data_IF_249480414120
#
_entry.id   IF_249480414120
#
_cell.length_a   1.000
_cell.length_b   1.000
_cell.length_c   1.000
_cell.angle_alpha   90.00
_cell.angle_beta   90.00
_cell.angle_gamma   90.00
#
_symmetry.space_group_name_H-M   'P 1'
#
loop_
_entity.id
_entity.type
_entity.pdbx_description
1 polymer ?
#
# COMPACT_ATOMS: atom_id res chain seq x y z
N UNK A 1 -4.06 -13.69 -2.70
CA UNK A 1 -4.00 -15.09 -2.84
C UNK A 1 -2.75 -16.40 -1.98
N UNK A 2 -1.87 -15.67 -1.50
CA UNK A 2 -0.54 -16.46 -0.78
C UNK A 2 0.42 -15.25 -0.13
N UNK A 3 -0.28 -13.87 -0.05
CA UNK A 3 0.38 -12.85 0.86
C UNK A 3 1.19 -13.20 1.99
N UNK A 4 1.48 -13.92 2.56
CA UNK A 4 2.24 -14.34 3.98
C UNK A 4 3.32 -15.80 3.22
N UNK A 5 3.20 -15.55 1.89
CA UNK A 5 4.59 -16.39 1.49
C UNK A 5 5.28 -15.28 0.44
N UNK A 6 4.11 -14.32 -0.13
CA UNK A 6 4.91 -13.38 -1.33
C UNK A 6 4.89 -12.12 -1.22
N UNK A 7 4.37 -11.37 0.49
CA UNK A 7 5.15 -10.81 1.11
C UNK A 7 5.76 -10.93 2.40
N UNK A 8 6.64 -9.81 2.53
CA UNK A 8 7.22 -9.92 3.87
C UNK A 8 7.72 -8.70 4.27
N UNK A 9 7.98 -8.14 5.92
CA UNK A 9 9.03 -6.37 6.07
C UNK A 9 10.42 -6.84 5.87
N UNK A 10 10.58 -8.47 5.98
CA UNK A 10 12.14 -8.15 5.36
C UNK A 10 12.63 -9.15 3.98
N UNK A 11 13.80 -8.74 2.96
CA UNK A 11 13.75 -9.27 1.93
C UNK A 11 14.58 -10.27 1.82
N UNK A 12 15.27 -10.57 3.02
CA UNK A 12 16.10 -11.84 3.24
C UNK A 12 14.64 -12.70 3.54
N UNK A 13 14.09 -12.55 4.81
CA UNK A 13 12.72 -13.65 4.71
C UNK A 13 12.30 -13.74 4.03
N UNK A 14 11.63 -12.96 3.17
CA UNK A 14 10.91 -13.00 1.79
C UNK A 14 11.57 -14.11 0.42
N UNK A 15 12.91 -14.12 0.73
CA UNK A 15 14.01 -14.91 -0.45
C UNK A 15 13.91 -16.55 0.41
N UNK A 16 13.91 -16.40 1.85
CA UNK A 16 13.82 -17.79 2.18
C UNK A 16 12.28 -18.69 2.25
N UNK A 17 11.29 -17.49 2.39
CA UNK A 17 9.91 -18.26 2.20
C UNK A 17 9.61 -18.64 0.87
N UNK A 18 10.06 -17.65 -0.26
CA UNK A 18 9.70 -17.77 -1.62
C UNK A 18 10.64 -19.37 -2.47
N UNK A 19 11.78 -19.37 -2.00
CA UNK A 19 12.95 -20.62 -2.27
C UNK A 19 12.12 -21.73 -1.81
N UNK A 20 12.14 -21.67 -0.46
CA UNK A 20 11.49 -23.07 0.28
C UNK A 20 10.08 -23.30 -0.37
N UNK A 21 9.40 -22.30 -0.86
CA UNK A 21 8.01 -22.77 -1.67
C UNK A 21 8.26 -22.93 -2.87
N UNK A 22 9.38 -22.62 -3.82
CA UNK A 22 9.68 -23.03 -4.89
C UNK A 22 10.65 -24.48 -4.84
N UNK A 23 11.21 -24.64 -4.03
CA UNK A 23 12.46 -26.08 -4.01
C UNK A 23 10.88 -27.13 -3.55
N UNK A 24 9.83 -26.86 -2.78
CA UNK A 24 8.97 -27.70 -2.20
C UNK A 24 8.02 -28.36 -3.34
N UNK A 25 7.75 -27.07 -4.28
CA UNK A 25 6.69 -27.42 -5.37
C UNK A 25 8.07 -27.83 -6.59
N UNK A 26 8.80 -28.01 -7.24
CA UNK A 26 9.81 -28.45 -7.96
C UNK A 26 9.77 -29.93 -7.70
N UNK A 27 10.03 -29.90 -6.17
CA UNK A 27 10.55 -31.46 -6.00
C UNK A 27 8.44 -32.43 -6.04
N UNK A 28 7.70 -32.00 -6.21
CA UNK A 28 6.57 -32.57 -6.19
C UNK A 28 6.42 -32.38 -8.24
N UNK A 29 6.82 -31.53 -8.55
CA UNK A 29 7.20 -31.97 -10.48
C UNK A 29 8.13 -32.75 -11.02
N UNK A 30 9.14 -32.94 -10.03
CA UNK A 30 10.18 -34.45 -9.87
C UNK A 30 9.28 -35.78 -9.85
N UNK A 31 8.42 -35.36 -8.64
CA UNK A 31 7.84 -36.68 -8.11
C UNK A 31 7.10 -37.36 -8.85
N UNK A 32 6.35 -36.24 -9.85
CA UNK A 32 5.52 -36.60 -10.79
C UNK A 32 5.84 -37.45 -11.83
N UNK A 33 6.94 -36.56 -12.38
CA UNK A 33 7.23 -37.13 -13.22
C UNK A 33 7.99 -38.50 -13.45
N UNK A 34 8.95 -38.58 -12.50
CA UNK A 34 9.10 -40.04 -12.47
C UNK A 34 8.38 -41.03 -11.89
N UNK A 35 7.13 -41.02 -11.38
CA UNK A 35 6.55 -42.33 -11.64
C UNK A 35 5.10 -42.56 -12.50
N UNK A 36 5.02 -41.46 -13.21
CA UNK A 36 4.40 -41.93 -14.44
C UNK A 36 2.93 -42.11 -13.65
N UNK A 37 2.28 -41.06 -12.98
CA UNK A 37 1.02 -40.83 -12.32
C UNK A 37 0.16 -40.46 -13.32
N UNK A 38 -0.89 -41.47 -13.74
CA UNK A 38 -2.11 -41.32 -14.89
C UNK A 38 -2.70 -39.59 -14.72
N UNK A 39 -3.13 -38.70 -15.32
CA UNK A 39 -3.64 -37.68 -15.33
C UNK A 39 -4.84 -37.50 -14.25
N UNK A 40 -5.15 -38.80 -13.43
CA UNK A 40 -6.51 -38.95 -12.97
C UNK A 40 -6.48 -39.32 -11.37
N UNK A 41 -5.03 -39.33 -11.23
CA UNK A 41 -5.05 -39.41 -9.38
C UNK A 41 -5.29 -37.98 -8.66
N UNK A 42 -6.23 -37.85 -7.61
CA UNK A 42 -6.10 -36.41 -6.69
C UNK A 42 -4.45 -36.58 -6.56
N UNK A 43 -4.20 -35.57 -6.46
CA UNK A 43 -2.87 -35.03 -5.80
C UNK A 43 -3.46 -34.82 -4.16
N UNK A 44 -3.07 -35.43 -3.51
CA UNK A 44 -2.70 -35.17 -2.05
C UNK A 44 -1.43 -34.39 -2.02
N UNK A 45 -1.11 -33.19 -2.53
CA UNK A 45 -0.04 -32.39 -2.81
C UNK A 45 0.16 -31.85 -1.25
N UNK A 46 1.45 -31.93 -0.71
CA UNK A 46 2.41 -31.80 0.90
C UNK A 46 1.57 -30.56 0.91
N UNK A 47 1.32 -30.36 2.29
CA UNK A 47 0.41 -29.21 2.47
C UNK A 47 1.12 -28.41 2.84
N UNK A 48 2.69 -28.36 2.88
CA UNK A 48 3.88 -28.13 3.25
C UNK A 48 3.87 -26.15 2.55
N UNK A 49 2.96 -26.42 1.58
CA UNK A 49 2.83 -24.69 0.57
C UNK A 49 1.30 -24.67 0.16
N UNK A 50 1.15 -23.51 -0.16
CA UNK A 50 -0.29 -22.76 -0.06
C UNK A 50 -0.65 -23.02 -2.01
N UNK A 51 -1.13 -24.20 -1.97
CA UNK A 51 -1.76 -24.70 -3.40
C UNK A 51 -3.02 -23.53 -4.08
N UNK A 52 -2.29 -23.47 -5.03
CA UNK A 52 -3.77 -21.78 -6.11
C UNK A 52 -3.87 -23.06 -7.65
N UNK A 53 -4.97 -22.50 -8.09
CA UNK A 53 -5.82 -23.04 -9.19
C UNK A 53 -4.60 -23.22 -10.43
N UNK A 54 -3.57 -21.83 -10.33
CA UNK A 54 -3.10 -21.44 -11.12
C UNK A 54 -1.56 -22.95 -10.83
N UNK A 55 -1.18 -22.69 -9.61
CA UNK A 55 -0.15 -23.61 -9.58
C UNK A 55 -0.55 -25.28 -9.83
N UNK A 56 -1.52 -25.18 -9.25
CA UNK A 56 -2.17 -27.04 -9.60
C UNK A 56 -2.50 -27.49 -10.84
N UNK A 57 -2.38 -26.28 -11.84
CA UNK A 57 -2.16 -26.23 -13.36
C UNK A 57 -0.86 -26.44 -13.87
N UNK A 58 0.05 -25.72 -13.25
CA UNK A 58 1.25 -25.95 -13.86
C UNK A 58 1.80 -26.91 -13.34
N UNK A 59 1.47 -27.49 -12.09
CA UNK A 59 2.12 -28.81 -11.92
C UNK A 59 1.79 -30.06 -12.56
N UNK A 60 0.18 -30.28 -13.42
CA UNK A 60 0.10 -30.74 -13.95
C UNK A 60 0.41 -30.64 -15.41
N UNK A 61 0.92 -29.83 -16.02
CA UNK A 61 2.37 -29.44 -16.92
C UNK A 61 3.50 -29.77 -16.87
N UNK A 62 4.16 -29.83 -15.49
CA UNK A 62 5.29 -30.20 -15.29
C UNK A 62 6.31 -28.76 -15.39
N UNK A 63 5.71 -28.07 -15.45
CA UNK A 63 6.28 -26.65 -15.19
C UNK A 63 6.92 -26.44 -14.00
N UNK A 64 8.48 -25.72 -13.89
CA UNK A 64 9.24 -25.90 -13.10
C UNK A 64 9.40 -24.19 -12.54
N UNK A 65 9.31 -23.76 -11.87
CA UNK A 65 9.57 -22.13 -10.85
C UNK A 65 11.15 -22.15 -11.11
N UNK A 66 11.42 -21.08 -10.98
CA UNK A 66 13.07 -20.60 -10.63
C UNK A 66 12.61 -19.32 -9.75
N UNK A 67 13.76 -19.29 -8.74
CA UNK A 67 13.83 -17.76 -7.97
C UNK A 67 14.91 -16.80 -8.41
N UNK A 68 14.56 -15.77 -8.77
CA UNK A 68 15.09 -14.96 -8.91
C UNK A 68 15.02 -13.37 -8.17
N UNK A 69 15.96 -13.01 -7.86
CA UNK A 69 16.20 -11.88 -6.46
C UNK A 69 15.63 -10.43 -7.27
N UNK A 70 15.90 -10.24 -8.55
CA UNK A 70 15.23 -9.27 -9.12
C UNK A 70 13.19 -9.57 -8.88
N UNK A 71 12.77 -10.06 -8.67
CA UNK A 71 11.16 -10.18 -8.46
C UNK A 71 10.91 -9.44 -7.14
N UNK A 72 12.05 -9.43 -5.94
CA UNK A 72 11.75 -8.95 -4.83
C UNK A 72 11.53 -7.30 -5.25
N UNK A 73 10.26 -6.68 -4.66
CA UNK A 73 10.48 -5.65 -5.02
C UNK A 73 9.63 -4.89 -3.68
N UNK A 74 10.28 -3.47 -3.63
CA UNK A 74 8.75 -2.17 -2.42
C UNK A 74 7.82 -2.53 -3.21
N UNK A 75 6.78 -2.62 -2.25
CA UNK A 75 5.58 -2.51 -2.10
C UNK A 75 4.76 -1.98 -1.41
N UNK A 76 3.70 -1.45 -1.62
CA UNK A 76 2.65 -0.40 -1.01
C UNK A 76 1.37 -1.69 -0.44
N UNK A 77 1.84 -1.91 0.55
CA UNK A 77 0.73 -3.07 1.58
C UNK A 77 -0.58 -2.69 1.38
N UNK A 78 -0.46 -1.69 2.40
CA UNK A 78 -1.63 -1.28 3.50
C UNK A 78 -1.10 0.66 3.50
N UNK A 79 -2.09 1.29 3.86
CA UNK A 79 -1.57 2.59 3.62
C UNK A 79 -0.53 2.81 4.80
N UNK A 80 0.24 4.10 3.82
CA UNK A 80 1.78 4.16 4.68
C UNK A 80 2.55 2.97 5.04
N UNK A 81 2.40 1.75 4.75
CA UNK A 81 2.92 0.83 5.26
C UNK A 81 3.37 -0.10 4.03
N UNK A 82 4.90 -0.47 3.87
CA UNK A 82 5.61 -0.85 2.69
C UNK A 82 6.15 -2.42 2.86
N UNK A 83 6.13 -3.26 2.27
CA UNK A 83 6.49 -4.51 2.35
C UNK A 83 7.42 -4.93 1.19
N UNK A 84 8.18 -5.75 1.18
CA UNK A 84 9.00 -6.48 0.15
C UNK A 84 7.54 -7.24 -0.37
N UNK A 85 7.74 -7.61 -1.85
CA UNK A 85 7.04 -8.13 -2.59
C UNK A 85 7.41 -9.22 -3.36
N UNK A 86 7.44 -10.24 -3.71
CA UNK A 86 8.06 -11.06 -4.74
C UNK A 86 7.02 -11.33 -6.02
N UNK A 87 7.24 -10.20 -7.09
CA UNK A 87 6.41 -9.68 -7.81
C UNK A 87 6.86 -10.43 -8.94
N UNK A 88 6.38 -11.88 -9.31
CA UNK A 88 6.35 -12.90 -10.04
C UNK A 88 5.07 -13.28 -10.41
N UNK A 89 4.93 -13.86 -12.23
CA UNK A 89 3.74 -13.83 -12.54
C UNK A 89 3.26 -15.39 -12.46
N UNK A 90 4.79 -16.34 -12.00
CA UNK A 90 4.10 -17.67 -11.73
C UNK A 90 3.52 -17.78 -10.19
N UNK A 91 3.97 -16.65 -9.64
CA UNK A 91 3.81 -17.21 -8.46
C UNK A 91 2.38 -15.99 -7.87
N UNK A 92 2.34 -15.06 -8.56
CA UNK A 92 0.79 -13.86 -8.08
C UNK A 92 0.08 -14.69 -9.06
N UNK A 93 -1.34 -14.72 -8.53
CA UNK A 93 -2.54 -15.39 -9.53
C UNK A 93 -2.64 -14.35 -10.24
N UNK A 94 -2.90 -13.02 -9.89
CA UNK A 94 -3.19 -11.63 -10.81
C UNK A 94 -2.33 -10.65 -10.52
N UNK A 95 -2.01 -10.42 -11.74
CA UNK A 95 -1.03 -8.97 -11.98
C UNK A 95 -1.78 -7.93 -12.59
N UNK A 96 -2.71 -8.04 -13.29
CA UNK A 96 -3.33 -7.15 -13.88
C UNK A 96 -2.06 -6.13 -14.64
N UNK A 97 -2.38 -5.07 -15.13
CA UNK A 97 -1.44 -3.67 -15.66
C UNK A 97 -0.77 -3.92 -15.11
N UNK A 98 -0.19 -4.36 -13.46
CA UNK A 98 0.79 -4.02 -12.58
C UNK A 98 2.47 -3.72 -13.48
N UNK A 99 2.47 -5.13 -14.16
CA UNK A 99 3.65 -5.44 -14.91
C UNK A 99 3.73 -4.61 -15.90
N UNK A 100 2.79 -3.59 -17.02
CA UNK A 100 3.51 -2.76 -17.65
C UNK A 100 3.35 -1.20 -17.15
N UNK A 101 2.79 -1.38 -15.86
CA UNK A 101 3.58 -0.27 -15.05
C UNK A 101 4.40 0.25 -14.26
N UNK A 102 4.74 -0.70 -14.06
CA UNK A 102 6.21 -0.90 -13.45
C UNK A 102 7.09 -2.31 -13.80
N UNK A 103 7.83 -2.11 -14.83
CA UNK A 103 8.62 -2.69 -15.94
C UNK A 103 9.51 -3.36 -15.20
N UNK A 104 10.63 -2.40 -14.41
CA UNK A 104 11.52 -2.70 -13.58
C UNK A 104 11.89 -1.63 -12.31
N UNK A 105 13.15 -2.62 -11.00
CA UNK A 105 12.94 -1.95 -10.12
C UNK A 105 13.20 -0.67 -10.06
N UNK A 106 13.42 0.07 -11.14
CA UNK A 106 14.21 1.44 -11.16
C UNK A 106 13.12 2.14 -12.32
N UNK A 107 11.81 2.03 -12.30
CA UNK A 107 10.89 2.70 -13.20
C UNK A 107 10.00 3.44 -12.16
N UNK A 108 10.18 4.71 -12.47
CA UNK A 108 9.52 6.07 -11.86
C UNK A 108 8.25 5.82 -12.89
N UNK A 109 7.08 5.93 -11.40
CA UNK A 109 6.37 6.51 -11.75
C UNK A 109 5.07 6.53 -11.04
N UNK A 110 4.09 7.15 -11.12
CA UNK A 110 3.04 7.70 -10.37
C UNK A 110 1.75 6.98 -10.71
N UNK A 111 1.37 6.49 -9.23
CA UNK A 111 -0.16 5.86 -9.38
C UNK A 111 -1.27 6.34 -8.00
N UNK A 112 -2.02 6.28 -9.15
CA UNK A 112 -3.39 6.75 -7.59
C UNK A 112 -4.21 5.47 -7.49
N UNK A 113 -4.20 4.86 -6.33
CA UNK A 113 -5.02 4.02 -5.74
C UNK A 113 -6.32 4.88 -5.29
N UNK A 114 -7.49 4.40 -5.56
CA UNK A 114 -8.87 4.74 -5.12
C UNK A 114 -10.08 3.17 -4.79
N UNK A 115 -10.64 3.68 -3.90
CA UNK A 115 -11.33 2.62 -3.50
C UNK A 115 -12.51 1.88 -5.21
N UNK A 116 -12.86 0.94 -5.22
CA UNK A 116 -13.32 0.31 -6.05
C UNK A 116 -15.00 0.74 -5.65
N UNK A 117 -15.48 1.08 -6.69
CA UNK A 117 -17.17 1.25 -6.22
C UNK A 117 -17.54 0.41 -5.96
N UNK A 118 -17.56 -1.06 -5.55
CA UNK A 118 -18.66 -1.77 -5.19
C UNK A 118 -17.76 -1.94 -3.79
N UNK A 119 -17.15 -1.64 -3.28
CA UNK A 119 -16.65 -1.15 -1.92
C UNK A 119 -17.64 -0.60 -0.92
N UNK A 120 -17.84 -1.52 0.17
CA UNK A 120 -18.46 -0.99 1.38
C UNK A 120 -18.59 -0.13 2.28
N UNK A 121 -16.57 -0.06 1.93
CA UNK A 121 -16.39 1.15 2.77
C UNK A 121 -16.30 2.95 2.71
N UNK A 122 -15.99 3.83 2.93
CA UNK A 122 -15.65 5.23 2.94
C UNK A 122 -14.85 5.19 1.78
N UNK A 123 -15.32 5.87 1.22
CA UNK A 123 -14.36 6.19 -0.90
C UNK A 123 -13.31 6.54 0.31
N UNK A 124 -11.66 5.59 -0.41
CA UNK A 124 -10.67 5.82 0.02
C UNK A 124 -9.89 6.12 -1.42
N UNK A 125 -8.79 7.54 -1.41
CA UNK A 125 -8.00 7.35 -2.10
C UNK A 125 -6.45 7.53 -1.91
N UNK A 126 -5.57 7.22 -2.23
CA UNK A 126 -4.02 7.59 -1.63
C UNK A 126 -3.18 6.97 -3.20
N UNK A 127 -1.75 8.11 -3.17
CA UNK A 127 -1.29 8.12 -4.32
C UNK A 127 -0.07 6.95 -4.14
N UNK A 128 1.05 6.58 -4.90
CA UNK A 128 2.37 5.95 -4.72
C UNK A 128 3.11 5.94 -5.35
N UNK A 129 4.26 5.69 -5.46
CA UNK A 129 5.17 5.64 -6.60
C UNK A 129 5.53 3.83 -6.57
N UNK A 130 4.94 2.90 -5.62
CA UNK A 130 5.90 1.54 -5.19
C UNK A 130 4.57 0.60 -5.92
N UNK A 131 4.80 -0.35 -6.30
CA UNK A 131 3.48 -1.82 -6.20
C UNK A 131 2.46 -1.28 -5.38
N UNK A 132 1.22 -1.27 -5.59
CA UNK A 132 -0.29 -1.16 -4.93
C UNK A 132 -0.33 -2.67 -4.33
N UNK A 133 -0.55 -3.18 -2.89
CA UNK A 133 -1.27 -3.96 -2.89
C UNK A 133 -2.90 -3.78 -3.39
N UNK A 134 -3.39 -5.15 -3.61
CA UNK A 134 -4.69 -4.66 -4.13
C UNK A 134 -6.00 -4.64 -3.02
N UNK A 135 -5.40 -4.94 -2.29
CA UNK A 135 -6.36 -4.34 -0.74
C UNK A 135 -5.59 -2.74 -0.47
N UNK A 136 -5.02 -1.89 -1.08
CA UNK A 136 -4.21 -1.08 -0.35
C UNK A 136 -5.42 0.21 0.27
N UNK A 137 -6.32 0.27 -0.89
CA UNK A 137 -7.44 1.25 -0.28
C UNK A 137 -9.04 0.87 -0.29
N UNK A 138 -8.58 -0.50 0.47
CA UNK A 138 -10.04 -1.28 -0.18
C UNK A 138 -9.77 -2.17 -0.91
N UNK A 139 -10.38 -2.95 -1.85
CA UNK A 139 -10.64 -3.48 -3.34
C UNK A 139 -10.00 -2.05 -4.34
N UNK A 140 -8.86 -2.43 -4.67
CA UNK A 140 -8.42 -0.98 -5.39
C UNK A 140 -8.41 -0.52 -7.05
N UNK A 141 -9.01 0.10 -7.29
CA UNK A 141 -8.77 0.61 -8.93
C UNK A 141 -7.19 1.35 -9.05
N UNK A 142 -6.64 1.39 -9.79
CA UNK A 142 -5.34 1.91 -9.60
C UNK A 142 -5.60 3.05 -11.37
N UNK A 143 -4.98 4.12 -11.12
CA UNK A 143 -4.82 4.95 -12.22
C UNK A 143 -3.29 5.46 -12.17
N UNK A 144 -2.34 5.17 -12.94
CA UNK A 144 -1.39 5.19 -13.51
C UNK A 144 -0.72 6.72 -14.33
N UNK A 145 -0.11 7.58 -14.09
CA UNK A 145 0.24 8.40 -14.95
C UNK A 145 0.99 8.08 -16.69
N UNK A 146 1.89 7.02 -16.38
CA UNK A 146 2.21 6.41 -17.50
C UNK A 146 2.32 4.72 -17.42
N UNK A 147 1.96 4.27 -18.65
CA UNK A 147 1.99 2.64 -18.93
C UNK A 147 3.13 2.04 -19.95
N UNK A 148 3.75 1.24 -20.01
CA UNK A 148 4.89 1.24 -21.04
C UNK A 148 4.28 -0.37 -21.84
N UNK A 149 4.63 -0.28 -23.16
CA UNK A 149 4.62 -1.39 -23.90
C UNK A 149 5.47 -2.73 -23.68
N UNK A 150 5.39 -3.64 -24.64
CA UNK A 150 5.91 -4.86 -24.69
C UNK A 150 7.96 -4.49 -24.70
N UNK A 151 7.85 -3.47 -25.95
CA UNK A 151 9.53 -2.99 -26.32
C UNK A 151 10.06 -2.08 -25.07
N UNK A 152 9.38 -1.51 -23.86
CA UNK A 152 9.38 -0.92 -22.72
C UNK A 152 9.47 0.78 -23.46
N UNK A 153 8.59 0.73 -24.05
CA UNK A 153 8.38 2.49 -24.60
C UNK A 153 7.34 3.11 -23.77
N UNK A 154 7.54 4.19 -23.26
CA UNK A 154 6.69 4.68 -21.93
C UNK A 154 5.57 5.13 -23.18
N UNK A 155 4.37 5.22 -22.60
CA UNK A 155 2.70 5.46 -23.43
C UNK A 155 2.37 6.02 -22.28
N UNK A 156 1.66 8.00 -22.34
CA UNK A 156 0.92 8.51 -21.27
C UNK A 156 -0.75 7.76 -21.30
N UNK A 157 -0.90 7.75 -19.73
CA UNK A 157 -2.20 7.75 -20.01
C UNK A 157 -3.26 8.52 -19.75
N UNK A 158 -3.58 9.91 -19.46
CA UNK A 158 -3.95 10.68 -20.08
C UNK A 158 -3.83 11.04 -21.62
N UNK A 159 -4.27 10.49 -22.72
CA UNK A 159 -4.56 11.04 -24.02
C UNK A 159 -4.37 12.63 -24.21
N UNK A 160 -3.77 12.46 -25.19
CA UNK A 160 -3.97 14.14 -26.18
C UNK A 160 -5.45 14.70 -26.20
N UNK A 161 -6.29 13.85 -26.36
CA UNK A 161 -7.89 14.24 -26.39
C UNK A 161 -8.32 14.68 -24.91
N UNK A 162 -7.96 14.01 -24.42
CA UNK A 162 -7.97 14.34 -22.36
C UNK A 162 -7.39 16.10 -22.48
N UNK A 163 -5.71 16.09 -22.76
CA UNK A 163 -5.41 16.94 -22.49
C UNK A 163 -6.25 18.44 -23.18
N UNK A 164 -6.82 18.15 -24.68
CA UNK A 164 -7.06 19.16 -25.13
C UNK A 164 -8.43 19.57 -24.25
N UNK A 165 -9.22 18.80 -24.06
CA UNK A 165 -10.54 19.07 -23.50
C UNK A 165 -9.98 20.10 -22.35
N UNK A 166 -8.99 19.82 -20.97
CA UNK A 166 -8.54 20.70 -20.55
C UNK A 166 -8.61 21.73 -21.10
N UNK A 167 -7.52 21.89 -21.88
CA UNK A 167 -7.11 23.11 -22.51
C UNK A 167 -7.90 23.95 -22.85
N UNK A 168 -9.12 23.22 -23.76
CA UNK A 168 -10.42 24.06 -24.40
C UNK A 168 -11.14 24.73 -22.95
N UNK A 169 -11.42 24.08 -21.90
CA UNK A 169 -12.61 24.53 -20.96
C UNK A 169 -11.82 25.79 -20.23
N UNK A 170 -10.67 25.42 -20.40
CA UNK A 170 -10.13 26.90 -18.96
C UNK A 170 -9.30 27.83 -20.81
N UNK A 171 -9.52 27.99 -21.58
CA UNK A 171 -8.54 28.87 -22.59
C UNK A 171 -9.13 30.14 -22.40
N UNK A 172 -10.52 30.41 -22.46
CA UNK A 172 -10.58 31.61 -21.47
C UNK A 172 -10.48 32.31 -20.89
N UNK A 173 -10.01 31.87 -19.11
CA UNK A 173 -9.18 32.32 -18.12
C UNK A 173 -7.88 32.54 -17.47
N UNK A 174 -7.34 31.55 -18.24
CA UNK A 174 -6.09 31.62 -17.66
C UNK A 174 -5.43 32.22 -19.31
N UNK A 175 -4.50 32.85 -18.46
CA UNK A 175 -3.27 33.70 -19.45
C UNK A 175 -2.79 33.03 -20.71
N UNK A 176 -2.35 31.44 -20.55
CA UNK A 176 -1.45 31.09 -21.46
C UNK A 176 -1.77 29.33 -21.05
N UNK A 177 -2.73 28.71 -21.89
CA UNK A 177 -3.16 27.40 -21.70
C UNK A 177 -2.60 26.42 -22.46
N UNK A 178 -1.58 26.40 -23.41
CA UNK A 178 -0.50 25.66 -23.97
C UNK A 178 0.59 25.40 -22.76
N UNK A 179 0.71 26.01 -21.60
CA UNK A 179 1.35 25.68 -20.28
C UNK A 179 0.31 23.98 -19.76
N UNK A 180 -1.07 24.05 -19.97
CA UNK A 180 -1.63 22.85 -18.80
C UNK A 180 -0.56 21.21 -19.79
N UNK A 181 -0.15 21.21 -18.44
CA UNK A 181 0.31 19.61 -19.07
C UNK A 181 -0.44 17.94 -18.78
N UNK A 182 0.25 16.99 -19.18
CA UNK A 182 -0.85 15.86 -18.55
C UNK A 182 -0.36 15.66 -17.33
N UNK A 183 0.95 16.04 -16.64
CA UNK A 183 1.14 15.15 -14.75
C UNK A 183 0.44 17.07 -14.37
N UNK A 184 -0.29 18.02 -14.94
CA UNK A 184 -0.84 19.14 -14.33
C UNK A 184 -2.49 18.61 -13.95
N UNK A 185 -2.85 18.03 -14.79
CA UNK A 185 -4.17 16.99 -14.93
C UNK A 185 -4.16 16.00 -13.94
N UNK A 186 -3.31 15.33 -14.05
CA UNK A 186 -3.12 14.23 -12.83
C UNK A 186 -3.10 15.13 -11.13
N UNK A 187 -2.00 15.45 -10.68
CA UNK A 187 -2.62 16.26 -9.78
C UNK A 187 -3.89 16.89 -9.55
N UNK A 188 -4.80 17.71 -10.31
CA UNK A 188 -5.57 18.32 -10.40
C UNK A 188 -6.59 16.94 -10.32
N UNK A 189 -6.45 16.05 -10.61
CA UNK A 189 -7.42 14.65 -10.40
C UNK A 189 -7.37 14.24 -8.83
N UNK A 190 -6.19 14.35 -8.72
CA UNK A 190 -5.92 13.95 -6.93
C UNK A 190 -6.16 14.97 -6.04
N UNK A 191 -6.12 15.99 -6.49
CA UNK A 191 -6.94 17.27 -5.46
C UNK A 191 -8.19 16.78 -4.98
N UNK A 192 -8.97 16.75 -6.44
CA UNK A 192 -10.81 16.92 -6.59
C UNK A 192 -10.78 15.10 -5.50
N UNK A 193 -10.13 14.04 -5.75
CA UNK A 193 -10.14 12.90 -5.32
C UNK A 193 -10.51 13.21 -3.57
N UNK A 194 -10.07 14.81 -3.37
CA UNK A 194 -9.76 14.56 -1.49
C UNK A 194 -10.41 15.49 -1.30
N UNK A 195 -11.77 16.43 -2.14
CA UNK A 195 -12.26 17.52 -1.45
C UNK A 195 -13.52 16.75 -1.15
N UNK A 196 -13.66 17.37 0.29
CA UNK A 196 -14.77 16.50 0.76
C UNK A 196 -16.20 17.05 0.22
N UNK A 197 -16.35 18.66 -0.16
CA UNK A 197 -17.98 18.79 -0.86
C UNK A 197 -17.74 17.59 -2.20
N UNK A 198 -17.04 17.49 -2.91
CA UNK A 198 -16.70 16.92 -4.20
C UNK A 198 -17.29 15.28 -3.87
N UNK A 199 -16.83 14.32 -2.58
CA UNK A 199 -17.08 13.34 -2.04
C UNK A 199 -18.62 13.79 -1.85
N UNK A 200 -18.55 14.17 -0.95
CA UNK A 200 -20.40 14.54 -0.25
C UNK A 200 -21.73 14.35 -1.41
N UNK A 201 -21.00 15.09 -2.80
CA UNK A 201 -21.98 15.56 -3.60
C UNK A 201 -22.44 13.99 -4.51
N UNK A 202 -21.13 13.60 -4.79
CA UNK A 202 -20.99 12.27 -5.71
C UNK A 202 -21.19 10.99 -4.55
N UNK A 203 -21.53 10.73 -3.19
CA UNK A 203 -20.93 10.04 -2.94
C UNK A 203 -21.97 8.71 -3.43
N UNK A 204 -23.56 8.58 -3.57
CA UNK A 204 -24.15 7.48 -3.86
C UNK A 204 -22.96 7.41 -5.49
N UNK A 205 -22.74 8.08 -6.59
CA UNK A 205 -22.18 8.16 -7.31
C UNK A 205 -20.85 6.93 -7.46
N UNK A 206 -20.10 7.47 -6.71
CA UNK A 206 -18.87 6.75 -6.41
C UNK A 206 -18.90 5.44 -6.05
N UNK A 207 -20.19 5.06 -5.22
CA UNK A 207 -20.27 4.00 -4.77
C UNK A 207 -20.76 2.66 -5.71
N UNK A 208 -21.31 3.27 -6.78
CA UNK A 208 -21.67 2.74 -8.32
C UNK A 208 -20.86 2.64 -9.61
N UNK A 209 -20.32 3.48 -9.48
CA UNK A 209 -19.61 4.04 -10.82
C UNK A 209 -18.11 4.54 -10.82
N UNK A 210 -16.85 4.42 -11.73
CA UNK A 210 -15.95 5.34 -11.90
C UNK A 210 -16.01 6.29 -11.87
N UNK A 211 -15.36 7.06 -10.34
CA UNK A 211 -15.17 8.68 -10.65
C UNK A 211 -15.41 9.74 -11.60
N UNK A 212 -15.90 10.42 -12.05
CA UNK A 212 -16.00 11.80 -12.68
C UNK A 212 -15.73 12.95 -12.01
N UNK A 213 -15.08 13.55 -12.76
CA UNK A 213 -14.51 15.01 -12.42
C UNK A 213 -14.86 16.43 -13.19
N UNK A 214 -15.64 17.13 -11.81
CA UNK A 214 -15.59 18.14 -12.74
C UNK A 214 -14.95 19.22 -12.92
N UNK A 215 -15.26 20.20 -13.93
CA UNK A 215 -13.69 21.47 -14.03
C UNK A 215 -14.66 22.53 -13.06
N UNK A 216 -13.07 22.81 -11.85
CA UNK A 216 -13.80 23.72 -11.24
C UNK A 216 -12.65 25.03 -11.54
N UNK A 217 -12.81 25.82 -11.15
CA UNK A 217 -12.40 27.54 -11.31
C UNK A 217 -11.07 26.84 -10.87
N UNK A 218 -10.33 28.13 -10.91
CA UNK A 218 -8.83 28.35 -10.86
C UNK A 218 -8.33 27.23 -10.75
N UNK A 219 -7.87 26.57 -12.12
CA UNK A 219 -7.27 25.15 -11.86
C UNK A 219 -5.90 25.10 -11.59
N UNK A 220 -5.02 26.14 -11.81
CA UNK A 220 -3.58 25.96 -11.13
C UNK A 220 -3.64 25.84 -9.78
N UNK A 221 -4.76 26.18 -9.05
CA UNK A 221 -4.80 25.85 -7.72
C UNK A 221 -5.27 25.02 -6.99
N UNK A 222 -6.07 23.58 -7.86
CA UNK A 222 -6.20 22.47 -7.56
C UNK A 222 -5.09 22.15 -7.71
N UNK A 223 -3.94 21.88 -8.64
CA UNK A 223 -2.97 21.45 -9.38
C UNK A 223 -2.31 21.87 -8.49
N UNK A 224 -1.97 22.82 -7.90
CA UNK A 224 -0.96 22.81 -6.89
C UNK A 224 -1.08 21.91 -5.13
N UNK A 225 -2.47 22.28 -5.01
CA UNK A 225 -3.09 21.14 -4.08
C UNK A 225 -2.83 19.79 -4.02
N UNK A 226 -3.23 19.38 -5.12
CA UNK A 226 -3.28 17.79 -5.47
C UNK A 226 -1.30 17.70 -5.77
N UNK A 227 -0.69 18.27 -6.18
CA UNK A 227 1.11 18.16 -6.52
C UNK A 227 1.41 17.95 -4.79
N UNK A 228 0.95 19.16 -3.87
CA UNK A 228 1.09 18.96 -2.17
C UNK A 228 0.74 17.66 -1.64
N UNK A 229 -0.20 17.19 -1.87
CA UNK A 229 -1.00 16.02 -1.35
C UNK A 229 -0.14 14.82 -1.84
N UNK A 230 -0.06 14.98 -2.95
CA UNK A 230 0.70 13.80 -3.68
C UNK A 230 2.18 13.39 -3.38
N UNK A 231 3.05 14.69 -3.28
CA UNK A 231 4.37 15.16 -2.98
C UNK A 231 4.49 14.47 -1.39
N UNK A 232 3.49 14.89 -0.27
CA UNK A 232 3.25 14.19 0.66
C UNK A 232 2.93 12.98 1.09
N UNK A 233 2.28 12.44 0.71
CA UNK A 233 1.40 10.56 0.30
C UNK A 233 2.86 10.11 -0.24
N UNK A 234 3.36 10.31 -1.09
CA UNK A 234 4.47 9.45 -1.71
C UNK A 234 5.38 9.13 -0.78
N UNK A 235 6.01 10.77 -0.44
CA UNK A 235 6.94 10.91 0.09
C UNK A 235 6.93 10.59 1.89
N UNK A 236 5.99 10.01 2.59
CA UNK A 236 5.71 10.05 3.72
C UNK A 236 6.48 9.24 4.76
N UNK A 237 7.38 8.54 4.19
CA UNK A 237 8.86 8.45 5.61
C UNK A 237 10.19 9.55 5.41
N UNK A 238 9.80 10.02 4.51
CA UNK A 238 10.82 11.06 4.32
C UNK A 238 10.34 12.61 4.94
N UNK A 239 9.20 13.24 5.21
CA UNK A 239 8.51 14.38 5.48
C UNK A 239 8.87 14.56 6.90
N UNK A 240 9.06 15.73 7.80
CA UNK A 240 9.66 15.80 8.74
C UNK A 240 8.84 14.95 10.52
N UNK A 241 9.53 14.54 10.82
CA UNK A 241 8.31 14.13 11.82
C UNK A 241 7.66 14.66 12.93
N UNK A 242 6.64 14.89 13.41
CA UNK A 242 5.67 15.82 14.05
C UNK A 242 6.41 15.80 15.63
N UNK A 243 6.13 16.86 15.85
CA UNK A 243 7.18 16.22 17.46
C UNK A 243 6.34 16.10 18.47
N UNK A 244 6.14 14.81 18.37
CA UNK A 244 5.19 13.73 19.54
C UNK A 244 5.73 13.78 20.93
N UNK A 245 5.81 13.98 21.77
CA UNK A 245 6.46 13.98 23.24
C UNK A 245 6.42 11.84 23.56
N UNK A 246 7.56 11.40 23.46
CA UNK A 246 8.08 10.16 23.81
C UNK A 246 7.91 10.26 25.67
N UNK A 247 7.67 9.19 26.20
CA UNK A 247 7.29 8.60 27.33
C UNK A 247 7.59 7.43 27.50
N UNK A 248 8.89 7.07 28.11
CA UNK A 248 9.44 6.44 28.35
C UNK A 248 9.29 5.75 30.07
N UNK A 249 8.30 4.77 30.60
CA UNK A 249 8.69 4.65 31.89
C UNK A 249 9.98 3.36 31.98
N UNK A 250 10.68 3.91 33.62
CA UNK A 250 11.55 2.83 33.87
C UNK A 250 11.28 1.73 34.17
N UNK A 251 12.26 0.75 33.34
CA UNK A 251 12.37 -0.58 33.51
C UNK A 251 12.95 -0.95 35.12
N UNK A 252 12.06 -1.02 36.16
CA UNK A 252 12.43 -0.89 37.27
C UNK A 252 13.13 -2.30 37.80
N UNK A 253 14.41 -1.79 37.97
CA UNK A 253 15.35 -2.66 38.66
C UNK A 253 15.10 -1.86 40.22
N UNK A 254 13.85 -2.18 41.01
CA UNK A 254 13.57 -1.64 42.35
C UNK A 254 13.77 -3.33 43.22
N UNK A 255 14.74 -4.56 42.87
CA UNK A 255 14.97 -5.17 44.09
C UNK A 255 13.50 -6.32 44.22
N UNK A 256 12.14 -5.53 43.87
CA UNK A 256 11.17 -6.11 44.43
C UNK A 256 10.15 -6.67 43.31
N UNK A 257 10.23 -6.15 42.11
CA UNK A 257 9.52 -6.50 40.88
C UNK A 257 10.24 -7.41 39.47
N UNK A 258 9.84 -8.27 39.69
CA UNK A 258 10.18 -9.33 39.14
C UNK A 258 10.78 -8.78 37.17
N UNK A 259 11.46 -8.60 36.56
CA UNK A 259 11.14 -8.12 35.20
C UNK A 259 10.75 -8.66 34.62
N UNK A 260 9.36 -7.34 34.38
CA UNK A 260 8.25 -7.59 33.36
C UNK A 260 8.30 -7.67 32.19
N UNK A 261 8.22 -8.60 31.34
CA UNK A 261 8.63 -8.38 29.66
C UNK A 261 8.23 -7.57 29.24
N UNK A 262 8.60 -6.61 28.55
CA UNK A 262 7.88 -5.22 27.63
C UNK A 262 7.15 -6.15 26.49
N UNK A 263 5.65 -5.76 26.90
CA UNK A 263 4.55 -6.19 25.75
C UNK A 263 3.91 -5.17 24.61
N UNK A 264 4.31 -5.65 23.50
CA UNK A 264 3.14 -4.59 22.50
C UNK A 264 1.97 -4.21 22.94
N UNK A 265 1.37 -2.95 22.56
CA UNK A 265 0.04 -2.74 22.71
C UNK A 265 -0.63 -2.62 22.04
N UNK A 266 0.11 -1.24 20.90
CA UNK A 266 -0.28 -0.83 19.61
C UNK A 266 -1.53 0.22 20.11
N UNK A 267 -1.68 1.20 20.78
CA UNK A 267 -3.31 1.40 21.29
C UNK A 267 -3.19 2.82 21.30
N UNK A 268 -4.08 2.94 20.01
CA UNK A 268 -4.65 4.47 19.99
C UNK A 268 -5.38 4.78 21.42
N UNK A 269 -5.37 6.00 21.67
CA UNK A 269 -6.35 6.93 22.75
C UNK A 269 -6.68 8.22 22.02
N UNK A 270 -7.70 8.52 21.34
CA UNK A 270 -7.55 9.47 20.64
C UNK A 270 -8.38 11.15 21.57
N UNK A 271 -8.82 10.67 22.54
CA UNK A 271 -9.72 11.82 23.55
C UNK A 271 -8.33 12.34 24.32
N UNK A 272 -7.30 11.22 24.29
CA UNK A 272 -6.15 11.99 25.29
C UNK A 272 -5.11 12.58 24.46
N UNK A 273 -5.38 12.36 22.99
CA UNK A 273 -4.24 12.38 22.02
C UNK A 273 -2.71 11.55 21.85
N UNK A 274 -2.74 10.05 22.85
CA UNK A 274 -1.92 9.57 22.71
C UNK A 274 -1.48 8.32 21.89
N UNK A 275 -0.76 7.84 21.90
CA UNK A 275 -0.55 6.23 21.39
C UNK A 275 0.70 5.30 22.38
N UNK A 276 0.05 4.38 22.61
CA UNK A 276 0.77 3.49 23.41
C UNK A 276 1.61 2.05 22.96
N UNK A 277 2.75 2.24 22.55
CA UNK A 277 3.09 1.09 21.86
C UNK A 277 3.38 -0.04 22.69
N UNK A 278 3.54 0.11 23.84
CA UNK A 278 3.83 -1.03 24.83
C UNK A 278 3.63 -0.57 25.90
N UNK A 279 4.74 -1.73 27.04
CA UNK A 279 3.99 -1.37 28.55
C UNK A 279 4.62 -0.29 28.93
N UNK A 280 5.27 0.44 28.39
CA UNK A 280 6.91 1.15 28.57
C UNK A 280 6.54 2.27 27.96
N UNK A 281 6.45 2.36 26.42
CA UNK A 281 6.40 3.52 25.60
C UNK A 281 5.26 3.95 25.63
N UNK A 282 4.98 4.85 25.68
CA UNK A 282 4.09 5.38 25.12
C UNK A 282 4.51 7.15 24.23
N UNK A 283 3.50 7.69 23.36
CA UNK A 283 3.53 8.97 22.50
C UNK A 283 2.02 9.47 22.96
N UNK A 284 2.43 10.76 23.52
CA UNK A 284 1.73 12.24 23.57
C UNK A 284 1.67 13.45 23.09
N UNK A 285 0.90 14.18 22.41
CA UNK A 285 0.87 15.54 21.82
C UNK A 285 0.19 14.89 20.23
N UNK A 286 -0.51 14.25 20.22
CA UNK A 286 -0.80 13.75 19.02
C UNK A 286 -2.31 15.01 18.69
N UNK A 287 -1.98 15.86 17.78
CA UNK A 287 -2.83 16.64 17.25
C UNK A 287 -4.90 16.25 16.80
N UNK A 288 -6.03 16.61 17.77
CA UNK A 288 -7.30 15.84 17.04
C UNK A 288 -7.35 16.00 15.59
N UNK A 289 -6.56 16.64 14.68
CA UNK A 289 -7.08 17.06 13.19
C UNK A 289 -6.35 15.88 12.64
N UNK A 290 -5.17 15.27 13.20
CA UNK A 290 -4.28 14.14 13.05
C UNK A 290 -5.15 12.80 12.57
N UNK A 291 -6.61 12.77 13.24
CA UNK A 291 -7.27 11.83 13.73
C UNK A 291 -8.29 11.78 12.59
N UNK A 292 -8.40 12.69 11.78
CA UNK A 292 -9.46 13.10 11.06
C UNK A 292 -9.07 12.89 10.03
N UNK A 293 -7.76 12.58 9.14
CA UNK A 293 -7.23 11.88 7.89
C UNK A 293 -7.71 10.41 8.09
N UNK A 294 -8.73 9.65 7.62
CA UNK A 294 -9.59 8.66 7.40
C UNK A 294 -8.99 8.07 6.17
N UNK A 295 -8.43 7.01 6.05
CA UNK A 295 -8.90 5.74 4.96
C UNK A 295 -9.25 4.67 5.28
N UNK A 296 -10.80 5.57 4.84
CA UNK A 296 -12.08 3.90 5.64
C UNK A 296 -12.31 4.06 6.79
N UNK A 297 -12.31 2.88 7.24
CA UNK A 297 -12.78 3.15 8.63
C UNK A 297 -11.69 3.24 9.87
N UNK A 298 -10.27 3.74 9.70
CA UNK A 298 -9.36 4.68 9.99
C UNK A 298 -8.58 5.21 10.00
N UNK A 299 -8.30 6.37 10.72
CA UNK A 299 -7.31 7.03 10.60
C UNK A 299 -5.70 6.39 9.90
N UNK A 300 -4.68 7.34 9.21
CA UNK A 300 -3.60 6.84 8.78
C UNK A 300 -3.08 6.20 9.82
N UNK A 301 -2.69 7.02 11.39
CA UNK A 301 -1.88 6.54 12.46
C UNK A 301 -2.41 5.07 12.50
N UNK A 302 -4.12 4.84 12.71
CA UNK A 302 -4.08 3.62 13.09
C UNK A 302 -3.92 2.22 12.22
N UNK A 303 -3.84 2.79 10.94
CA UNK A 303 -3.00 2.08 9.73
C UNK A 303 -1.87 1.33 10.40
N UNK A 304 -0.69 2.30 10.54
CA UNK A 304 0.86 1.74 10.87
C UNK A 304 0.17 0.88 12.22
N UNK A 305 -0.75 0.83 13.55
CA UNK A 305 -0.86 0.39 14.56
C UNK A 305 -1.10 -1.23 14.15
N UNK A 306 -2.11 -0.84 13.41
CA UNK A 306 -2.56 -2.57 12.88
C UNK A 306 -1.74 -3.07 12.28
N UNK A 307 -0.98 -2.79 11.67
CA UNK A 307 0.19 -3.49 10.82
C UNK A 307 1.78 -3.82 11.66
N UNK A 308 1.75 -3.10 12.98
CA UNK A 308 2.80 -3.33 13.38
C UNK A 308 2.77 -4.37 14.74
N UNK A 309 1.23 -4.73 14.32
CA UNK A 309 0.95 -5.91 15.49
C UNK A 309 1.43 -7.49 14.98
N UNK A 310 1.72 -7.83 15.99
CA UNK A 310 2.32 -8.90 16.28
C UNK A 310 1.27 -10.32 15.89
N UNK A 311 0.88 -10.83 14.63
CA UNK A 311 0.03 -11.71 14.60
C UNK A 311 0.38 -13.04 14.12
N UNK A 312 -0.42 -14.07 14.55
CA UNK A 312 0.47 -16.16 14.05
C UNK A 312 -0.47 -15.94 12.69
N UNK A 313 0.29 -16.05 11.63
CA UNK A 313 0.28 -16.59 10.45
C UNK A 313 -0.75 -17.78 10.51
N UNK A 314 -1.42 -17.80 9.32
CA UNK A 314 -2.85 -18.72 9.11
C UNK A 314 -2.03 -19.76 8.45
N UNK A 315 -0.71 -19.78 7.99
CA UNK A 315 -0.25 -21.21 7.27
C UNK A 315 0.33 -21.40 7.80
N UNK A 316 0.34 -22.76 8.39
CA UNK A 316 1.04 -23.76 9.35
C UNK A 316 2.29 -23.40 9.43
N UNK A 317 2.77 -23.88 7.66
CA UNK A 317 4.24 -24.02 7.19
C UNK A 317 5.10 -22.38 7.68
N UNK A 318 4.55 -21.34 7.57
CA UNK A 318 4.83 -20.10 7.73
C UNK A 318 5.09 -19.88 9.22
N UNK A 319 3.96 -20.55 10.13
CA UNK A 319 3.51 -20.23 11.47
C UNK A 319 4.82 -20.77 12.49
N UNK A 320 5.31 -22.22 11.48
CA UNK A 320 6.32 -23.14 12.46
C UNK A 320 7.73 -22.21 11.53
N UNK A 321 8.24 -22.03 10.41
CA UNK A 321 9.46 -22.02 9.63
C UNK A 321 9.83 -20.30 9.45
N UNK A 322 8.96 -19.95 9.60
CA UNK A 322 9.41 -18.49 9.34
C UNK A 322 8.83 -17.00 9.79
N UNK A 323 7.55 -17.30 10.75
CA UNK A 323 7.28 -16.54 12.16
C UNK A 323 8.24 -15.73 12.75
N UNK A 324 8.98 -14.73 12.12
CA UNK A 324 10.49 -14.00 12.82
C UNK A 324 9.54 -12.54 13.53
N UNK A 325 8.64 -11.97 12.76
CA UNK A 325 8.21 -10.88 13.51
C UNK A 325 8.28 -10.84 14.80
N UNK A 326 8.82 -9.80 15.13
CA UNK A 326 8.48 -8.96 16.43
C UNK A 326 8.23 -7.82 16.76
N UNK A 327 7.25 -7.14 17.35
CA UNK A 327 7.21 -5.58 17.50
C UNK A 327 8.62 -5.22 18.26
N UNK A 328 9.48 -5.54 19.12
CA UNK A 328 10.16 -5.15 19.90
C UNK A 328 11.53 -4.50 18.66
N UNK A 329 11.72 -5.45 17.58
CA UNK A 329 12.55 -5.26 16.72
C UNK A 329 12.65 -4.23 15.79
N UNK A 330 10.90 -4.04 15.56
CA UNK A 330 10.57 -2.71 14.85
C UNK A 330 9.92 -1.32 15.24
N UNK A 331 10.01 -1.18 17.06
CA UNK A 331 9.56 -0.40 17.74
C UNK A 331 10.10 0.95 17.04
N UNK A 332 11.09 1.84 17.30
CA UNK A 332 12.21 2.87 16.72
C UNK A 332 11.37 2.97 15.47
N UNK A 333 11.35 2.31 14.64
CA UNK A 333 11.04 2.48 12.81
C UNK A 333 9.21 2.70 13.03
N UNK A 334 8.72 1.69 14.15
CA UNK A 334 6.96 2.57 14.14
C UNK A 334 7.23 3.57 14.29
N UNK A 335 8.15 4.35 15.54
CA UNK A 335 7.87 5.69 16.32
C UNK A 335 8.46 6.26 15.14
N UNK A 336 9.00 6.42 14.41
CA UNK A 336 9.50 7.35 13.45
C UNK A 336 8.71 7.63 12.30
N UNK A 337 7.89 6.24 12.11
CA UNK A 337 6.74 6.35 11.06
C UNK A 337 5.79 7.35 11.73
N UNK A 338 4.88 6.81 12.93
CA UNK A 338 4.31 7.60 13.35
C UNK A 338 4.52 9.02 13.21
N UNK A 339 5.33 9.60 14.26
CA UNK A 339 5.70 10.82 13.74
C UNK A 339 5.39 11.45 12.77
N UNK A 340 5.76 10.93 11.56
CA UNK A 340 5.79 11.11 9.98
C UNK A 340 4.54 11.13 9.58
N UNK A 341 3.99 10.30 9.89
CA UNK A 341 2.53 10.00 9.35
C UNK A 341 1.92 11.28 10.51
N UNK A 342 1.84 11.40 11.46
CA UNK A 342 1.57 12.67 12.30
C UNK A 342 1.14 13.97 11.51
N UNK A 343 2.70 14.53 10.72
CA UNK A 343 2.93 15.36 10.24
C UNK A 343 2.11 15.49 8.75
N UNK A 344 2.16 14.23 7.85
CA UNK A 344 1.67 13.83 6.95
C UNK A 344 -0.14 13.73 6.86
N UNK A 345 -0.81 13.52 8.04
CA UNK A 345 -2.11 13.86 8.53
C UNK A 345 -2.70 15.25 8.83
N UNK A 346 -1.44 15.88 9.57
CA UNK A 346 -2.17 17.03 10.07
C UNK A 346 -2.55 18.36 8.45
N UNK A 347 -1.07 17.79 7.68
CA UNK A 347 -0.58 18.73 6.44
C UNK A 347 -2.06 18.57 5.43
N UNK A 348 -2.37 17.18 5.51
CA UNK A 348 -3.11 16.48 4.76
C UNK A 348 -4.91 17.77 5.09
N UNK A 349 -4.74 17.57 6.24
CA UNK A 349 -6.02 17.93 6.55
C UNK A 349 -6.11 19.82 6.36
N UNK A 350 -4.86 20.08 6.66
CA UNK A 350 -4.84 21.47 6.93
C UNK A 350 -5.26 21.77 4.87
N UNK A 351 -4.54 21.31 3.94
CA UNK A 351 -4.86 21.41 2.53
C UNK A 351 -6.37 21.21 2.07
N UNK A 352 -6.84 20.08 2.52
CA UNK A 352 -8.02 20.04 2.62
C UNK A 352 -8.99 21.05 2.68
N UNK A 353 -9.14 21.58 4.36
CA UNK A 353 -9.39 22.86 4.38
C UNK A 353 -9.19 24.27 3.99
N UNK A 354 -8.32 24.27 2.62
CA UNK A 354 -7.75 25.52 2.11
C UNK A 354 -8.68 25.06 0.75
N UNK A 355 -9.33 24.08 0.75
CA UNK A 355 -10.31 23.44 -0.70
C UNK A 355 -11.71 23.83 -0.46
N UNK A 356 -12.17 23.60 1.25
CA UNK A 356 -13.28 23.97 1.71
C UNK A 356 -13.88 25.82 1.57
N UNK A 357 -12.93 26.36 1.90
CA UNK A 357 -12.91 27.87 2.01
C UNK A 357 -12.87 28.95 0.97
#
# INVERSE_FOLDING_TARGET
ARDEWVYDASAENLKRKVKYLIDTYNQNVDNRVNKNYSTCQPLSPNSSIKWSRAVKKDLLKGNKYSFSFNYIRDSLYRPFVKQKLYFSKDLNEMQYQLGQIFINNDTQNLLIGFSDPASPKPFMVLATNKIPDYHLVGDSQCLSLYCYDKEGNRIDNITDWGLAKFQNHYRNVLYNVSIITKLDIFHYIYAVLHYPSYLQKYEINLKRQFPRLPFYDNFYQWVSWGKQLMDLHINYETVAPYPLKRIDLPVGDDGRRKFKPTKAKLKADKDKGRIILDTVTTLEGIPEIAWEYQLGDRSALEWILDRYKEKKPKDPTIAEKFNTYRFADYKEQAIDLLQRVCTVSVETMRIIGEMEG
#
